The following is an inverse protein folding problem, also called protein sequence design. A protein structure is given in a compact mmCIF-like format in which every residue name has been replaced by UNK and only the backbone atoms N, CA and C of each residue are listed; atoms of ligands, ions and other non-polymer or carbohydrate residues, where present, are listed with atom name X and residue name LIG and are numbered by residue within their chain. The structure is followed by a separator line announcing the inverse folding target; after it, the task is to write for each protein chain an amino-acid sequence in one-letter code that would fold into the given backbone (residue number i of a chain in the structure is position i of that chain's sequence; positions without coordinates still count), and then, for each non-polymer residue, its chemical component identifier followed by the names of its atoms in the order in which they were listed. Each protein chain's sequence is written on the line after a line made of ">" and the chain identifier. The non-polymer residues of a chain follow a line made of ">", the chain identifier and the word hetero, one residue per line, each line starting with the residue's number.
data_IF_984254176403
#
_entry.id   IF_984254176403
#
_cell.length_a   1.000
_cell.length_b   1.000
_cell.length_c   1.000
_cell.angle_alpha   90.00
_cell.angle_beta   90.00
_cell.angle_gamma   90.00
#
_symmetry.space_group_name_H-M   'P 1'
#
loop_
_entity.id
_entity.type
_entity.pdbx_description
1 polymer ?
#
# COMPACT_ATOMS: atom_id res chain seq x y z
N UNK A 1 -0.72 -24.33 -5.65
CA UNK A 1 -0.27 -22.97 -5.10
C UNK A 1 -1.71 -22.54 -4.40
N UNK A 2 -1.32 -22.27 -2.83
CA UNK A 2 -2.87 -21.65 -2.17
C UNK A 2 -2.84 -20.55 -1.99
N UNK A 3 -4.49 -20.29 -1.39
CA UNK A 3 -4.81 -19.10 -1.84
C UNK A 3 -4.26 -17.77 -0.47
N UNK A 4 -3.41 -18.18 0.04
CA UNK A 4 -2.33 -17.32 0.74
C UNK A 4 -1.18 -16.79 -0.09
N UNK A 5 -0.79 -17.98 -0.87
CA UNK A 5 0.58 -17.30 -1.46
C UNK A 5 -0.15 -15.99 -2.84
N UNK A 6 -1.24 -16.16 -3.61
CA UNK A 6 -1.91 -15.49 -4.22
C UNK A 6 -1.87 -13.60 -3.62
N UNK A 7 -2.63 -13.86 -2.16
CA UNK A 7 -2.66 -12.90 -1.73
C UNK A 7 -1.05 -11.85 -1.10
N UNK A 8 -0.42 -12.65 -0.55
CA UNK A 8 1.05 -12.19 -0.50
C UNK A 8 1.47 -11.88 -2.11
N UNK A 9 1.62 -12.70 -2.87
CA UNK A 9 2.16 -12.30 -4.26
C UNK A 9 1.10 -10.92 -4.79
N UNK A 10 -0.39 -11.12 -4.23
CA UNK A 10 -0.69 -9.31 -4.45
C UNK A 10 -0.48 -8.38 -3.64
N UNK A 11 0.62 -8.47 -2.22
CA UNK A 11 0.90 -7.66 -1.51
C UNK A 11 2.46 -7.46 -1.73
N UNK A 12 3.37 -8.17 -2.60
CA UNK A 12 4.55 -7.77 -3.38
C UNK A 12 3.88 -7.22 -4.77
N UNK A 13 2.94 -7.32 -5.25
CA UNK A 13 2.84 -6.24 -5.95
C UNK A 13 2.34 -4.63 -6.06
N UNK A 14 1.59 -4.88 -5.25
CA UNK A 14 1.28 -3.77 -4.38
C UNK A 14 2.61 -2.68 -3.73
N UNK A 15 3.28 -3.22 -3.05
CA UNK A 15 4.56 -2.86 -2.89
C UNK A 15 5.37 -2.68 -4.01
N UNK A 16 6.18 -2.92 -4.86
CA UNK A 16 6.44 -3.13 -6.05
C UNK A 16 6.32 -1.53 -7.08
N UNK A 17 4.42 -1.67 -7.07
CA UNK A 17 4.16 -0.58 -7.68
C UNK A 17 4.08 0.62 -7.11
N UNK A 18 3.98 0.55 -5.82
CA UNK A 18 4.14 2.00 -5.14
C UNK A 18 4.96 2.57 -4.66
N UNK A 19 6.16 1.67 -4.69
CA UNK A 19 7.57 1.85 -4.14
C UNK A 19 8.07 2.71 -5.51
N UNK A 20 7.66 2.21 -6.68
CA UNK A 20 8.21 3.00 -7.57
C UNK A 20 7.15 5.07 -7.53
N UNK A 21 6.15 4.75 -6.90
CA UNK A 21 5.53 5.94 -7.34
C UNK A 21 6.09 7.05 -6.01
N UNK A 22 7.00 6.34 -4.72
CA UNK A 22 7.02 6.78 -3.24
C UNK A 22 8.62 7.01 -3.16
N UNK A 23 9.59 5.92 -4.21
CA UNK A 23 10.55 5.75 -3.81
C UNK A 23 11.71 7.28 -4.67
N UNK A 24 12.25 7.97 -4.15
CA UNK A 24 13.30 8.94 -4.73
C UNK A 24 12.33 9.79 -5.03
N UNK A 25 11.33 10.20 -5.01
CA UNK A 25 9.96 11.51 -5.31
C UNK A 25 11.25 13.05 -4.87
N UNK A 26 10.50 13.51 -6.54
CA UNK A 26 10.96 15.22 -6.05
C UNK A 26 10.98 15.64 -4.37
N UNK A 27 11.48 17.09 -4.08
CA UNK A 27 11.33 17.39 -2.93
C UNK A 27 9.79 18.06 -2.53
N UNK A 28 9.25 18.50 -3.45
CA UNK A 28 7.85 19.23 -3.97
C UNK A 28 6.51 18.00 -3.59
N UNK A 29 6.91 16.73 -3.86
CA UNK A 29 6.02 15.79 -4.08
C UNK A 29 4.90 15.25 -2.82
N UNK A 30 5.61 15.15 -1.45
CA UNK A 30 4.88 14.71 -0.61
C UNK A 30 3.52 15.87 -0.36
N UNK A 31 4.23 17.28 -0.51
CA UNK A 31 2.89 18.16 -0.15
C UNK A 31 2.37 18.71 -1.56
N UNK A 32 2.30 17.92 -2.62
CA UNK A 32 2.16 18.61 -3.84
C UNK A 32 0.35 18.91 -3.58
N UNK A 33 -0.19 19.87 -3.77
CA UNK A 33 -1.50 19.94 -4.07
C UNK A 33 -2.47 20.30 -5.34
N UNK A 34 -3.30 19.64 -5.76
CA UNK A 34 -3.71 19.37 -6.42
C UNK A 34 -4.86 20.34 -6.41
N UNK A 35 -5.07 20.95 -4.90
CA UNK A 35 -6.10 21.74 -5.03
C UNK A 35 -7.74 21.11 -4.90
N UNK A 36 -8.63 21.40 -5.09
CA UNK A 36 -10.23 21.28 -4.83
C UNK A 36 -10.03 20.32 -3.93
N UNK A 37 -9.91 20.42 -2.69
CA UNK A 37 -9.74 19.08 -1.26
C UNK A 37 -9.25 18.36 -1.63
N UNK A 38 -7.94 17.80 -2.72
CA UNK A 38 -7.53 16.36 -3.08
C UNK A 38 -6.84 16.14 -1.89
N UNK A 39 -6.00 14.85 -1.67
CA UNK A 39 -5.41 14.63 -0.39
C UNK A 39 -3.77 15.02 -1.30
N UNK A 40 -3.18 15.37 -0.55
CA UNK A 40 -1.62 15.55 -0.84
C UNK A 40 -1.19 14.42 -0.61
N UNK A 41 -0.17 13.60 -1.30
CA UNK A 41 0.53 12.21 -1.71
C UNK A 41 0.96 12.08 0.07
N UNK A 42 1.72 12.88 0.76
CA UNK A 42 1.58 12.25 2.52
C UNK A 42 0.62 11.86 2.75
N UNK A 43 -0.80 12.40 2.55
CA UNK A 43 -2.26 12.16 3.33
C UNK A 43 -2.39 10.99 2.78
N UNK A 44 -2.39 10.51 1.21
CA UNK A 44 -3.06 9.77 0.72
C UNK A 44 -2.05 8.26 1.56
N UNK A 45 -0.21 8.38 1.57
CA UNK A 45 0.56 7.25 1.52
C UNK A 45 -0.04 6.80 3.36
N UNK A 46 -0.48 8.02 4.03
CA UNK A 46 -1.02 7.84 5.51
C UNK A 46 -2.27 6.66 5.83
N UNK A 47 -3.47 7.29 5.04
CA UNK A 47 -4.43 6.91 4.24
C UNK A 47 -3.92 5.48 4.12
N UNK A 48 -3.60 5.06 2.95
CA UNK A 48 -2.87 4.07 2.42
C UNK A 48 -2.20 2.97 3.98
N UNK A 49 -1.47 3.28 4.74
CA UNK A 49 -1.16 2.75 6.12
C UNK A 49 -1.97 2.25 6.90
N UNK A 50 -3.06 3.24 7.03
CA UNK A 50 -4.63 2.81 7.72
C UNK A 50 -5.21 1.93 7.23
N UNK A 51 -5.43 1.75 6.03
CA UNK A 51 -6.29 0.32 5.16
C UNK A 51 -5.65 -0.79 5.20
N UNK A 52 -3.71 -1.12 5.54
CA UNK A 52 -2.98 -1.73 5.44
C UNK A 52 -3.44 -2.47 6.88
N UNK A 53 -3.46 -1.59 8.09
CA UNK A 53 -3.90 -1.73 9.15
C UNK A 53 -4.89 -2.62 9.54
N UNK A 54 -6.30 -1.90 8.80
CA UNK A 54 -6.99 -2.35 8.76
C UNK A 54 -7.54 -3.80 8.17
N UNK A 55 -6.58 -4.30 7.31
CA UNK A 55 -6.33 -5.71 6.78
C UNK A 55 -6.33 -6.29 7.58
N UNK A 56 -5.06 -5.66 8.94
CA UNK A 56 -4.29 -6.81 9.67
C UNK A 56 -4.73 -7.12 10.66
N UNK A 57 -6.04 -6.14 11.08
CA UNK A 57 -7.39 -6.64 12.05
C UNK A 57 -7.88 -7.52 11.91
N UNK A 58 -7.99 -7.99 10.58
CA UNK A 58 -8.66 -9.60 10.55
C UNK A 58 -7.91 -10.56 10.97
N UNK A 59 -7.02 -10.61 10.73
CA UNK A 59 -5.81 -11.72 11.69
C UNK A 59 -5.55 -11.62 12.87
N UNK A 60 -5.18 -10.15 13.22
CA UNK A 60 -5.21 -9.81 15.30
C UNK A 60 -6.12 -8.60 15.20
N UNK A 61 -7.07 -8.68 16.64
CA UNK A 61 -7.76 -8.03 16.87
C UNK A 61 -7.21 -7.04 17.74
N UNK A 62 -6.18 -6.59 18.24
CA UNK A 62 -5.56 -6.03 18.77
C UNK A 62 -4.49 -4.64 18.16
N UNK A 63 -5.00 -4.64 16.58
CA UNK A 63 -3.89 -4.03 15.68
C UNK A 63 -4.76 -2.45 15.73
N UNK A 64 -3.66 -1.84 16.82
CA UNK A 64 -4.32 -0.40 16.72
C UNK A 64 -4.14 0.65 15.57
N UNK A 65 -5.32 1.57 15.26
CA UNK A 65 -5.20 2.37 14.18
C UNK A 65 -3.53 4.13 15.02
N UNK A 66 -3.06 4.36 14.47
CA UNK A 66 -2.18 5.54 14.68
C UNK A 66 -2.57 6.74 14.17
N UNK A 67 -2.34 7.64 14.89
CA UNK A 67 -3.14 8.94 15.49
C UNK A 67 -2.28 9.94 14.29
N UNK A 68 -1.11 10.08 14.54
CA UNK A 68 -0.36 11.59 14.22
C UNK A 68 0.66 11.34 12.52
N UNK A 69 0.74 11.49 11.60
CA UNK A 69 1.75 11.93 10.07
C UNK A 69 2.98 11.80 10.70
N UNK A 70 3.85 11.25 10.10
CA UNK A 70 5.31 11.96 10.49
C UNK A 70 5.84 12.68 9.19
N UNK A 71 6.78 12.91 9.01
CA UNK A 71 7.34 13.14 8.10
C UNK A 71 7.37 12.20 6.53
N UNK A 72 7.44 12.65 5.26
CA UNK A 72 7.62 12.00 4.53
C UNK A 72 8.23 10.43 4.60
N UNK A 73 9.27 10.26 4.90
CA UNK A 73 10.09 9.32 5.24
C UNK A 73 9.53 8.37 6.38
N UNK A 74 9.68 9.20 7.55
CA UNK A 74 8.43 8.23 8.02
C UNK A 74 7.47 7.43 7.63
N UNK A 75 6.34 8.04 7.02
CA UNK A 75 5.52 8.00 6.17
C UNK A 75 5.26 6.51 5.34
N UNK A 76 6.56 6.84 4.29
CA UNK A 76 7.20 5.37 3.57
C UNK A 76 7.34 4.43 3.97
N UNK A 77 8.35 4.12 5.57
CA UNK A 77 9.13 3.47 6.20
C UNK A 77 7.88 2.79 6.98
N UNK A 78 6.78 3.43 7.32
CA UNK A 78 5.43 3.50 7.73
C UNK A 78 4.74 2.44 6.65
N UNK A 79 4.47 2.84 5.76
CA UNK A 79 3.64 1.54 4.80
C UNK A 79 4.23 0.73 4.90
N UNK A 80 5.55 0.78 4.31
CA UNK A 80 6.17 -0.18 4.17
C UNK A 80 6.31 -0.94 5.06
N UNK A 81 6.16 -1.25 6.62
CA UNK A 81 6.04 -1.87 7.44
C UNK A 81 4.94 -2.13 7.97
N UNK A 82 3.85 -1.74 7.22
CA UNK A 82 2.50 -2.35 7.69
C UNK A 82 2.34 -3.23 6.30
N UNK A 83 2.92 -3.49 5.24
CA UNK A 83 2.65 -4.41 4.20
C UNK A 83 3.16 -5.80 4.93
N UNK A 84 4.44 -5.62 5.29
CA UNK A 84 5.26 -7.15 5.97
C UNK A 84 4.65 -6.87 6.84
N UNK A 85 4.47 -6.50 7.88
CA UNK A 85 3.37 -6.92 8.99
C UNK A 85 2.29 -8.04 8.49
N UNK A 86 1.55 -7.25 7.62
CA UNK A 86 0.43 -7.98 7.12
C UNK A 86 0.58 -9.25 6.28
N UNK A 87 2.28 -9.01 5.55
CA UNK A 87 2.57 -10.58 4.93
C UNK A 87 2.92 -11.54 6.04
N UNK A 88 3.70 -11.17 7.45
CA UNK A 88 3.68 -12.00 8.40
C UNK A 88 2.71 -12.20 8.83
N UNK A 89 1.48 -12.06 9.51
CA UNK A 89 0.26 -12.52 9.36
C UNK A 89 -0.10 -13.43 9.10
N UNK A 90 -0.13 -13.13 7.33
CA UNK A 90 -0.57 -13.97 6.63
C UNK A 90 0.53 -15.11 6.86
N UNK A 91 1.51 -15.33 6.78
CA UNK A 91 2.11 -16.29 7.04
C UNK A 91 2.27 -17.18 7.78
N UNK A 92 2.34 -16.48 9.17
CA UNK A 92 2.18 -17.19 10.18
C UNK A 92 0.62 -18.01 10.97
N UNK A 93 -0.34 -17.34 10.66
CA UNK A 93 -1.37 -17.56 11.26
C UNK A 93 -2.49 -17.84 9.96
N UNK A 94 -2.15 -17.85 8.48
CA UNK A 94 -3.04 -18.49 7.43
C UNK A 94 -4.30 -17.47 7.52
N UNK A 95 -4.74 -17.93 6.34
CA UNK A 95 -6.28 -16.96 6.65
C UNK A 95 -7.39 -17.61 7.68
N UNK A 96 -7.95 -16.76 7.99
CA UNK A 96 -8.75 -17.04 9.42
C UNK A 96 -9.78 -18.00 8.50
N UNK A 97 -10.23 -18.50 9.42
CA UNK A 97 -11.82 -19.29 9.36
C UNK A 97 -12.85 -18.02 9.39
N UNK A 98 -13.52 -17.28 8.40
CA UNK A 98 -14.35 -16.54 8.41
C UNK A 98 -15.02 -16.37 6.77
N UNK A 99 -16.48 -16.00 7.02
CA UNK A 99 -17.05 -16.53 5.49
C UNK A 99 -16.29 -14.96 4.47
N UNK A 100 -15.80 -16.13 3.51
CA UNK A 100 -15.27 -14.78 2.63
C UNK A 100 -14.75 -13.73 2.59
N UNK A 101 -13.62 -14.10 3.50
CA UNK A 101 -12.25 -13.55 3.84
C UNK A 101 -11.43 -12.78 3.15
N UNK A 102 -10.92 -13.89 2.05
CA UNK A 102 -10.12 -13.69 0.96
C UNK A 102 -10.63 -12.18 -0.38
N UNK A 103 -11.98 -12.70 -0.46
CA UNK A 103 -13.04 -11.80 -1.18
C UNK A 103 -12.69 -10.52 -0.44
N UNK A 104 -13.15 -10.22 1.12
CA UNK A 104 -13.03 -9.05 1.55
C UNK A 104 -11.96 -8.12 1.47
N UNK A 105 -10.83 -9.03 1.82
CA UNK A 105 -9.24 -8.72 1.91
C UNK A 105 -9.40 -7.86 0.32
N UNK A 106 -9.47 -8.35 -0.47
CA UNK A 106 -9.23 -7.83 -2.32
C UNK A 106 -9.98 -7.05 -2.07
N UNK A 107 -11.32 -7.25 -1.99
CA UNK A 107 -12.57 -6.03 -2.37
C UNK A 107 -12.30 -4.66 -1.79
N UNK A 108 -11.85 -4.98 -0.80
CA UNK A 108 -11.55 -3.62 0.73
C UNK A 108 -10.58 -3.19 0.46
N UNK A 109 -9.32 -3.14 1.44
CA UNK A 109 -8.21 -2.70 1.74
C UNK A 109 -7.32 -2.74 0.70
N UNK A 110 -7.35 -3.77 0.31
CA UNK A 110 -6.03 -3.93 -0.76
C UNK A 110 -6.13 -3.48 -2.36
N UNK A 111 -7.81 -3.53 -2.70
CA UNK A 111 -7.76 -2.80 -3.93
C UNK A 111 -8.18 -1.31 -3.76
N UNK A 112 -8.52 -0.73 -2.48
CA UNK A 112 -8.35 0.33 -2.19
C UNK A 112 -6.95 1.28 -2.09
N UNK A 113 -6.02 0.61 -1.61
CA UNK A 113 -4.79 0.59 -1.49
C UNK A 113 -4.06 1.02 -3.37
N UNK A 114 -4.30 -0.22 -4.06
CA UNK A 114 -3.68 -0.32 -5.29
C UNK A 114 -4.68 1.12 -5.84
N UNK A 115 -5.70 1.39 -5.98
CA UNK A 115 -6.15 2.52 -5.94
C UNK A 115 -5.11 3.77 -5.93
N UNK A 116 -4.93 3.53 -4.77
CA UNK A 116 -4.55 5.24 -4.48
C UNK A 116 -2.53 5.02 -5.29
N UNK A 117 -2.15 4.24 -5.35
CA UNK A 117 -1.17 4.12 -6.00
C UNK A 117 -0.91 4.22 -7.60
N UNK A 118 -1.88 4.13 -7.90
CA UNK A 118 -2.58 5.16 -9.26
C UNK A 118 -2.59 6.71 -9.00
N UNK A 119 -3.07 7.12 -7.98
CA UNK A 119 -3.44 8.69 -7.72
C UNK A 119 -2.12 9.05 -7.44
N UNK A 120 -1.00 8.19 -6.69
CA UNK A 120 0.73 8.70 -6.42
C UNK A 120 0.79 8.72 -7.81
N UNK A 121 0.71 7.89 -8.65
CA UNK A 121 1.34 7.82 -9.51
C UNK A 121 1.45 9.12 -10.53
N UNK A 122 0.23 9.16 -10.97
CA UNK A 122 -0.20 10.49 -11.56
C UNK A 122 -0.01 12.35 -11.02
N UNK A 123 0.05 12.02 -9.17
CA UNK A 123 0.49 13.10 -8.90
C UNK A 123 1.83 13.11 -9.08
N UNK A 124 2.92 12.47 -9.02
CA UNK A 124 3.83 12.34 -8.95
C UNK A 124 4.66 12.87 -10.37
N UNK A 125 3.78 12.41 -11.72
CA UNK A 125 3.76 13.19 -12.96
C UNK A 125 3.95 15.04 -13.06
N UNK A 126 2.43 15.04 -12.21
CA UNK A 126 2.12 16.57 -12.22
C UNK A 126 3.10 16.98 -11.26
N UNK A 127 3.98 16.89 -10.76
CA UNK A 127 4.75 17.27 -9.42
C UNK A 127 6.24 17.36 -10.27
N UNK A 128 6.60 17.07 -11.38
CA UNK A 128 7.53 17.11 -12.48
C UNK A 128 8.30 15.65 -12.55
N UNK A 129 8.02 14.71 -12.21
CA UNK A 129 9.04 13.93 -11.95
C UNK A 129 7.95 12.46 -12.50
N UNK A 130 7.93 11.89 -13.66
CA UNK A 130 7.03 11.19 -14.44
C UNK A 130 8.07 9.36 -14.02
N UNK A 131 7.30 8.96 -13.48
CA UNK A 131 7.67 7.37 -12.92
C UNK A 131 8.03 6.57 -14.93
N UNK A 132 9.02 6.13 -15.09
CA UNK A 132 9.08 5.35 -16.53
C UNK A 132 7.88 4.31 -16.91
N UNK A 133 7.83 4.06 -18.08
CA UNK A 133 6.62 3.21 -18.36
C UNK A 133 7.54 1.69 -18.41
N UNK A 134 6.62 0.75 -17.61
CA UNK A 134 6.94 -0.67 -17.25
C UNK A 134 6.09 -1.74 -17.50
N UNK A 135 6.52 -2.70 -18.38
CA UNK A 135 6.05 -3.97 -17.76
C UNK A 135 5.81 -5.03 -17.38
N UNK A 136 4.85 -4.43 -16.47
CA UNK A 136 4.61 -5.20 -15.08
C UNK A 136 4.56 -6.79 -14.85
N UNK A 137 4.05 -7.42 -16.54
CA UNK A 137 3.75 -8.52 -16.71
C UNK A 137 5.16 -9.54 -16.36
N UNK A 138 5.81 -8.55 -17.32
CA UNK A 138 7.59 -9.34 -16.96
C UNK A 138 8.30 -8.48 -16.01
N UNK A 139 8.22 -8.08 -15.00
CA UNK A 139 8.82 -7.35 -13.74
C UNK A 139 8.79 -8.62 -12.81
N UNK A 140 10.13 -8.81 -12.64
CA UNK A 140 10.26 -10.03 -11.24
C UNK A 140 9.75 -9.32 -9.87
N UNK A 141 8.69 -10.10 -9.52
CA UNK A 141 8.03 -9.59 -8.46
C UNK A 141 7.86 -10.82 -7.80
N UNK A 142 8.23 -11.03 -6.92
CA UNK A 142 8.30 -12.50 -5.45
C UNK A 142 7.59 -12.40 -4.20
N UNK A 143 7.32 -13.21 -4.03
CA UNK A 143 6.62 -12.93 -2.32
C UNK A 143 7.69 -13.63 -1.52
N UNK A 144 8.08 -12.49 -0.67
CA UNK A 144 9.78 -13.04 0.38
C UNK A 144 9.32 -13.77 1.16
#
# INVERSE_FOLDING_TARGET
>A
MDEIYFLRHYLSSLWYRCSKAILNAPSNYPNYELGNGVRTPIEILAHMSDVIRYAQSVFDNQVQLKKESGNWNDEVQTFFNELHNLDNLMKSNGIPNKDRIIEKLIQGPLSDAMTHVGQLSMIRRMAGDSIPGENFFIAEVKVE
#
